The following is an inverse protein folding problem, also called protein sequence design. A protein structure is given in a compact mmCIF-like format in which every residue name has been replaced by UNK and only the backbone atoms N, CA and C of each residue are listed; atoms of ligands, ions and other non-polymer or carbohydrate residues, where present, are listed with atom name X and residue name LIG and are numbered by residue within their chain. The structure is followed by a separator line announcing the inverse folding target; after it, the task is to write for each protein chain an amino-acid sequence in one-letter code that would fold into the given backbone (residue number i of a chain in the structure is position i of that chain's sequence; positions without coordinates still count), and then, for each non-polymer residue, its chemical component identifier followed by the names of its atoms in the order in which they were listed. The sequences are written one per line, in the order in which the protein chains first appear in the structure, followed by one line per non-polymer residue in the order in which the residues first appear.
data_IF_740357874364
#
_entry.id   IF_740357874364
#
_cell.length_a   1.000
_cell.length_b   1.000
_cell.length_c   1.000
_cell.angle_alpha   90.00
_cell.angle_beta   90.00
_cell.angle_gamma   90.00
#
_symmetry.space_group_name_H-M   'P 1'
#
loop_
_entity.id
_entity.type
_entity.pdbx_description
1 polymer ?
#
# COMPACT_ATOMS: atom_id res chain seq x y z
N UNK A 1 3.01 -3.82 21.28
CA UNK A 1 3.59 -3.09 20.03
C UNK A 1 2.63 -2.01 19.53
N UNK A 2 2.74 -0.34 19.22
CA UNK A 2 1.24 -0.11 19.16
C UNK A 2 1.65 0.90 17.93
N UNK A 3 1.19 0.41 16.61
CA UNK A 3 1.54 1.22 15.42
C UNK A 3 1.04 2.27 15.22
N UNK A 4 1.82 2.95 13.73
CA UNK A 4 0.96 3.89 12.78
C UNK A 4 -0.24 2.48 12.18
N UNK A 5 -1.61 3.37 11.68
CA UNK A 5 -2.52 2.88 10.92
C UNK A 5 -2.03 2.29 9.83
N UNK A 6 -1.18 2.65 8.71
CA UNK A 6 -0.10 2.29 7.69
C UNK A 6 0.58 1.09 8.23
N UNK A 7 1.20 0.98 9.62
CA UNK A 7 2.05 -0.19 9.66
C UNK A 7 0.77 -1.25 10.90
N UNK A 8 0.34 -0.95 11.26
CA UNK A 8 -0.95 -2.04 11.80
C UNK A 8 -1.25 -2.85 9.97
N UNK A 9 -1.27 -1.86 9.31
CA UNK A 9 -1.47 -2.97 8.07
C UNK A 9 -0.75 -4.16 7.48
N UNK A 10 0.43 -3.21 7.41
CA UNK A 10 2.05 -4.11 6.79
C UNK A 10 2.15 -5.27 8.13
N UNK A 11 2.16 -5.01 9.31
CA UNK A 11 2.10 -6.23 10.34
C UNK A 11 1.03 -6.99 10.43
N UNK A 12 -0.18 -6.46 10.37
CA UNK A 12 -1.54 -7.67 10.08
C UNK A 12 -1.23 -8.40 9.21
N UNK A 13 -0.30 -8.17 8.07
CA UNK A 13 -0.19 -9.18 6.86
C UNK A 13 0.77 -9.75 7.38
N UNK A 14 2.08 -9.33 8.29
CA UNK A 14 3.22 -10.24 8.30
C UNK A 14 3.85 -11.05 10.32
N UNK A 15 2.88 -10.79 10.86
CA UNK A 15 2.59 -11.17 12.37
C UNK A 15 1.16 -10.75 13.11
N UNK A 16 0.39 -12.09 12.84
CA UNK A 16 -0.68 -11.96 13.34
C UNK A 16 -1.02 -12.06 14.57
N UNK A 17 -0.20 -12.74 15.73
CA UNK A 17 -0.19 -13.10 17.11
C UNK A 17 0.44 -12.15 17.51
N UNK A 18 0.48 -10.72 16.96
CA UNK A 18 0.51 -9.54 18.03
C UNK A 18 -0.35 -8.18 17.65
N UNK A 19 -0.98 -8.47 16.95
CA UNK A 19 -1.67 -6.72 16.63
C UNK A 19 -3.45 -7.65 16.11
N UNK A 20 -4.20 -7.25 16.98
CA UNK A 20 -5.90 -6.93 16.68
C UNK A 20 -6.41 -5.40 16.78
N UNK A 21 -5.97 -4.52 15.67
CA UNK A 21 -6.70 -3.51 15.46
C UNK A 21 -7.50 -3.22 14.40
N UNK A 22 -8.71 -2.53 14.57
CA UNK A 22 -9.24 -2.12 13.09
C UNK A 22 -8.75 -1.42 12.23
N UNK A 23 -9.40 -1.42 10.81
CA UNK A 23 -8.66 -0.88 9.63
C UNK A 23 -9.13 0.91 9.87
N UNK A 24 -8.35 1.45 9.85
CA UNK A 24 -8.99 3.11 9.36
C UNK A 24 -8.43 3.75 8.38
N UNK A 25 -9.57 4.06 7.80
CA UNK A 25 -8.67 5.49 6.81
C UNK A 25 -8.64 5.08 5.56
N UNK A 26 -9.13 4.45 4.89
CA UNK A 26 -9.33 4.03 3.26
C UNK A 26 -10.12 3.99 2.35
N UNK A 27 -10.52 4.78 1.48
CA UNK A 27 -11.50 4.41 0.32
C UNK A 27 -11.47 2.72 -0.63
N UNK A 28 -10.47 2.65 -0.26
CA UNK A 28 -9.87 1.35 -0.23
C UNK A 28 -9.79 0.30 0.47
N UNK A 29 -10.43 -1.05 0.34
CA UNK A 29 -10.00 -2.58 1.39
C UNK A 29 -9.08 -3.24 0.16
N UNK A 30 -8.22 -3.96 0.92
CA UNK A 30 -7.25 -5.03 0.34
C UNK A 30 -7.57 -5.95 1.32
N UNK A 31 -7.09 -7.36 0.66
CA UNK A 31 -7.25 -8.66 1.26
C UNK A 31 -5.84 -8.91 0.22
N UNK A 32 -4.82 -9.72 1.19
CA UNK A 32 -3.51 -10.25 0.82
C UNK A 32 -3.84 -11.33 1.85
N UNK A 33 -3.29 -12.61 0.40
CA UNK A 33 -3.20 -13.60 0.69
C UNK A 33 -1.68 -14.39 1.16
N UNK A 34 -1.16 -14.92 2.60
CA UNK A 34 0.07 -15.21 2.04
C UNK A 34 0.16 -16.37 2.62
N UNK A 35 1.20 -17.41 2.02
CA UNK A 35 1.12 -18.97 2.24
C UNK A 35 2.75 -18.77 2.52
N UNK A 36 2.73 -19.61 4.19
CA UNK A 36 4.17 -20.18 4.45
C UNK A 36 4.86 -21.16 3.58
N UNK A 37 6.51 -20.63 3.51
CA UNK A 37 6.85 -21.20 2.79
C UNK A 37 7.71 -22.83 4.02
N UNK A 38 7.59 -23.78 4.00
CA UNK A 38 8.11 -24.81 4.86
C UNK A 38 8.47 -26.33 4.65
N UNK A 39 9.31 -26.73 4.30
CA UNK A 39 10.38 -28.04 3.72
C UNK A 39 9.99 -29.18 4.89
N UNK A 40 8.76 -29.08 5.69
CA UNK A 40 8.67 -29.97 6.58
C UNK A 40 6.85 -29.96 7.07
N UNK A 41 6.42 -31.34 7.77
CA UNK A 41 4.83 -31.40 7.21
C UNK A 41 3.91 -30.60 8.01
N UNK A 42 2.87 -30.55 7.80
CA UNK A 42 1.87 -29.14 7.91
C UNK A 42 1.52 -28.58 8.97
N UNK A 43 1.94 -27.43 9.14
CA UNK A 43 0.63 -27.35 9.26
C UNK A 43 -0.64 -26.06 8.36
N UNK A 44 -1.79 -26.69 8.44
CA UNK A 44 -3.25 -25.89 7.71
C UNK A 44 -3.47 -24.25 8.24
N UNK A 45 -2.54 -23.38 7.51
CA UNK A 45 -3.12 -22.13 8.35
C UNK A 45 -2.56 -21.35 6.87
N UNK A 46 -4.10 -21.19 6.06
CA UNK A 46 -3.95 -20.26 4.97
C UNK A 46 -4.05 -18.96 6.08
N UNK A 47 -3.15 -17.95 5.73
CA UNK A 47 -3.81 -16.65 6.37
C UNK A 47 -4.66 -15.87 5.06
N UNK A 48 -5.74 -15.91 6.07
CA UNK A 48 -6.59 -14.94 4.85
C UNK A 48 -7.17 -14.07 5.96
N UNK A 49 -7.08 -12.70 5.59
CA UNK A 49 -7.51 -11.60 6.66
C UNK A 49 -8.78 -10.45 6.31
N UNK A 50 -9.64 -10.90 6.98
CA UNK A 50 -10.75 -10.32 6.51
C UNK A 50 -11.26 -9.81 7.88
N UNK A 51 -11.26 -8.19 8.03
CA UNK A 51 -11.13 -7.42 9.51
C UNK A 51 -12.51 -6.93 9.29
N UNK A 52 -13.42 -6.76 10.63
CA UNK A 52 -14.04 -6.16 11.07
C UNK A 52 -14.20 -5.75 12.35
N UNK A 53 -14.24 -4.49 13.18
CA UNK A 53 -14.47 -4.23 13.97
C UNK A 53 -15.11 -2.75 14.67
N UNK A 54 -16.56 -2.73 15.19
CA UNK A 54 -17.19 -1.74 15.34
C UNK A 54 -16.59 -0.81 16.98
N UNK A 55 -16.09 0.76 16.73
CA UNK A 55 -16.10 1.20 17.62
C UNK A 55 -17.56 2.05 17.79
N UNK A 56 -17.86 2.18 19.55
CA UNK A 56 -19.50 3.36 19.40
C UNK A 56 -18.71 4.38 20.37
N UNK A 57 -18.21 5.69 19.41
CA UNK A 57 -18.23 7.17 19.99
C UNK A 57 -19.36 7.51 19.65
N UNK A 58 -20.31 7.94 20.84
CA UNK A 58 -21.64 8.76 20.93
C UNK A 58 -20.85 10.66 21.25
N UNK A 59 -21.42 11.18 19.90
CA UNK A 59 -21.35 12.14 19.64
C UNK A 59 -22.65 12.71 18.66
N UNK A 60 -23.41 13.65 18.95
CA UNK A 60 -24.19 14.42 18.71
C UNK A 60 -24.75 14.01 17.04
N UNK A 61 -25.31 14.42 16.23
CA UNK A 61 -25.32 14.20 15.07
C UNK A 61 -25.60 15.80 14.14
N UNK A 62 -24.64 16.08 12.95
CA UNK A 62 -24.65 17.61 12.57
C UNK A 62 -25.43 17.46 10.87
N UNK A 63 -26.29 18.39 10.23
CA UNK A 63 -27.09 17.90 9.56
C UNK A 63 -25.73 18.39 7.70
N UNK A 64 -25.70 17.61 6.99
CA UNK A 64 -25.20 17.97 5.67
C UNK A 64 -25.96 19.17 4.97
N UNK A 65 -24.74 19.73 4.23
CA UNK A 65 -25.19 20.91 3.66
C UNK A 65 -25.78 20.30 2.35
N UNK A 66 -26.90 21.27 1.61
CA UNK A 66 -27.11 20.84 0.52
C UNK A 66 -26.09 21.24 -0.75
N UNK A 67 -26.56 20.24 -1.88
CA UNK A 67 -26.08 20.45 -3.21
C UNK A 67 -26.32 22.05 -3.84
N UNK A 68 -25.69 22.94 -3.82
CA UNK A 68 -25.54 23.93 -4.93
C UNK A 68 -25.65 23.27 -5.88
N UNK A 69 -26.43 24.09 -6.95
CA UNK A 69 -26.16 23.33 -8.80
C UNK A 69 -25.53 24.39 -9.41
N UNK A 70 -23.92 24.10 -10.01
CA UNK A 70 -24.06 24.72 -10.81
C UNK A 70 -24.49 24.74 -11.80
N UNK A 71 -25.37 25.52 -12.30
CA UNK A 71 -25.95 26.07 -13.55
C UNK A 71 -24.65 26.65 -15.30
N UNK A 72 -24.98 25.89 -16.03
CA UNK A 72 -24.12 26.26 -17.26
C UNK A 72 -24.50 27.15 -17.74
N UNK A 73 -24.30 28.33 -17.89
CA UNK A 73 -24.75 29.21 -19.24
C UNK A 73 -24.30 28.87 -20.60
N UNK A 74 -25.58 28.78 -21.37
CA UNK A 74 -25.27 28.57 -22.85
C UNK A 74 -24.32 28.94 -23.80
N UNK A 75 -23.11 28.00 -24.63
CA UNK A 75 -23.38 28.17 -25.86
C UNK A 75 -23.66 27.37 -26.00
N UNK A 76 -24.54 27.33 -27.59
CA UNK A 76 -25.07 26.27 -28.76
C UNK A 76 -23.82 26.16 -29.47
N UNK A 77 -23.45 24.78 -29.42
CA UNK A 77 -22.44 24.40 -30.90
C UNK A 77 -22.56 23.05 -30.95
N UNK A 78 -23.45 22.61 -32.22
CA UNK A 78 -23.66 21.02 -32.77
C UNK A 78 -22.64 21.07 -33.77
N UNK A 79 -21.87 19.77 -33.41
CA UNK A 79 -21.65 18.71 -34.14
C UNK A 79 -21.16 17.78 -33.41
N UNK A 80 -20.53 16.32 -34.80
CA UNK A 80 -21.02 14.98 -33.96
C UNK A 80 -20.20 14.52 -32.95
N UNK A 81 -21.06 13.79 -32.79
CA UNK A 81 -20.33 12.47 -31.50
C UNK A 81 -19.22 11.72 -32.29
N UNK A 82 -18.10 11.74 -32.04
CA UNK A 82 -16.81 11.19 -32.32
C UNK A 82 -16.72 9.82 -31.28
N UNK A 83 -17.32 8.53 -31.09
CA UNK A 83 -16.81 8.09 -30.01
C UNK A 83 -15.29 7.60 -29.30
N UNK A 84 -14.88 7.91 -28.57
CA UNK A 84 -14.00 8.41 -27.92
C UNK A 84 -13.78 6.20 -27.59
N UNK A 85 -13.12 6.16 -28.81
CA UNK A 85 -12.23 4.29 -28.13
C UNK A 85 -11.19 4.57 -27.91
N UNK A 86 -10.90 5.26 -26.70
CA UNK A 86 -9.39 4.93 -25.85
C UNK A 86 -9.83 3.29 -25.75
N UNK A 87 -9.57 2.52 -26.54
CA UNK A 87 -8.90 1.17 -26.25
C UNK A 87 -7.92 1.43 -25.50
N UNK A 88 -8.23 0.54 -24.41
CA UNK A 88 -7.14 0.17 -22.61
C UNK A 88 -6.15 -0.34 -23.64
N UNK A 89 -4.44 0.06 -23.29
CA UNK A 89 -3.89 -0.70 -23.96
C UNK A 89 -3.91 -2.04 -23.58
N UNK A 90 -4.28 -2.37 -22.48
CA UNK A 90 -4.43 -4.13 -22.11
C UNK A 90 -5.21 -4.80 -22.83
N UNK A 91 -6.39 -4.39 -23.51
CA UNK A 91 -7.25 -4.83 -24.37
C UNK A 91 -6.58 -5.11 -25.98
N UNK A 92 -5.64 -4.23 -26.21
CA UNK A 92 -4.99 -4.23 -27.63
C UNK A 92 -3.63 -5.09 -27.25
N UNK A 93 -3.00 -5.10 -26.21
CA UNK A 93 -2.18 -6.38 -26.06
C UNK A 93 -2.73 -7.53 -26.23
N UNK A 94 -4.04 -7.61 -25.08
CA UNK A 94 -4.02 -8.64 -25.53
C UNK A 94 -4.81 -9.57 -26.55
N UNK A 95 -5.67 -8.84 -27.34
CA UNK A 95 -6.13 -9.17 -28.70
C UNK A 95 -4.78 -9.46 -29.59
N UNK A 96 -3.96 -8.70 -29.92
CA UNK A 96 -2.37 -8.76 -30.36
C UNK A 96 -1.94 -10.05 -29.62
N UNK A 97 -1.52 -10.33 -28.58
CA UNK A 97 -1.37 -12.01 -28.32
C UNK A 97 -2.18 -12.94 -28.32
N UNK A 98 -3.78 -12.67 -28.67
CA UNK A 98 -4.19 -13.87 -29.31
C UNK A 98 -4.07 -13.82 -30.35
N UNK A 99 -3.82 -12.69 -31.56
CA UNK A 99 -4.03 -12.52 -32.97
C UNK A 99 -2.53 -13.59 -33.24
N UNK A 100 -1.33 -13.21 -32.34
CA UNK A 100 -0.60 -14.20 -32.18
C UNK A 100 -0.38 -15.81 -32.07
N UNK A 101 -1.23 -15.98 -31.03
CA UNK A 101 -1.52 -17.01 -30.84
C UNK A 101 -2.01 -17.96 -32.12
N UNK A 102 -3.18 -17.37 -32.88
CA UNK A 102 -4.05 -17.47 -33.85
C UNK A 102 -3.38 -18.19 -34.97
N UNK A 103 -2.61 -16.94 -35.10
CA UNK A 103 -1.37 -17.00 -36.30
C UNK A 103 -0.16 -18.30 -36.34
N UNK A 104 -0.18 -18.31 -35.09
CA UNK A 104 1.07 -19.76 -34.87
C UNK A 104 0.23 -20.55 -35.32
N UNK A 105 -1.69 -20.68 -34.67
CA UNK A 105 -2.31 -21.84 -34.87
C UNK A 105 -2.32 -22.91 -36.35
N UNK A 106 -2.47 -21.28 -37.03
CA UNK A 106 -2.75 -21.11 -38.62
C UNK A 106 -1.94 -22.03 -38.97
N UNK A 107 -0.45 -21.28 -39.06
CA UNK A 107 0.60 -21.76 -39.40
C UNK A 107 0.89 -23.07 -39.37
N UNK A 108 0.77 -23.56 -38.18
CA UNK A 108 0.80 -25.27 -37.41
C UNK A 108 0.05 -26.00 -38.20
N UNK A 109 -1.69 -25.65 -38.73
CA UNK A 109 -2.13 -26.56 -39.37
C UNK A 109 -1.90 -26.20 -41.17
N UNK A 110 -1.77 -25.21 -41.57
CA UNK A 110 -1.02 -25.37 -42.84
C UNK A 110 0.54 -26.31 -43.01
N UNK A 111 1.44 -25.99 -42.12
CA UNK A 111 2.40 -27.51 -42.23
C UNK A 111 1.66 -28.48 -41.94
N UNK A 112 1.12 -28.98 -41.55
CA UNK A 112 0.66 -29.88 -41.50
C UNK A 112 -0.18 -30.78 -42.40
N UNK A 113 -0.96 -29.59 -43.08
CA UNK A 113 -1.29 -29.79 -44.49
C UNK A 113 -0.85 -29.86 -45.70
N UNK A 114 0.01 -29.03 -45.68
CA UNK A 114 0.99 -29.15 -46.82
C UNK A 114 2.12 -30.76 -46.57
N UNK A 115 2.03 -31.53 -45.75
CA UNK A 115 2.89 -32.43 -45.12
C UNK A 115 2.11 -33.95 -45.65
N UNK A 116 0.35 -33.49 -45.57
CA UNK A 116 -0.39 -34.19 -46.05
C UNK A 116 -0.55 -34.70 -47.49
N UNK A 117 -0.40 -33.52 -47.97
CA UNK A 117 -0.68 -33.49 -49.72
C UNK A 117 0.19 -33.42 -50.32
N UNK A 118 1.64 -33.70 -49.82
CA UNK A 118 3.02 -33.87 -50.07
C UNK A 118 3.21 -35.33 -50.47
N UNK A 119 2.07 -35.95 -49.85
CA UNK A 119 1.76 -37.47 -49.11
C UNK A 119 3.52 -38.12 -48.35
N UNK A 120 4.03 -36.67 -47.63
CA UNK A 120 5.19 -37.39 -46.66
C UNK A 120 4.63 -38.45 -45.98
N UNK A 121 5.98 -39.67 -46.19
CA UNK A 121 6.12 -40.40 -45.13
C UNK A 121 5.78 -40.23 -43.24
N UNK A 122 4.68 -41.20 -42.57
CA UNK A 122 4.04 -40.86 -41.57
C UNK A 122 4.85 -40.57 -40.41
N UNK A 123 6.25 -40.63 -40.57
CA UNK A 123 7.76 -40.64 -39.91
C UNK A 123 8.23 -38.57 -39.72
N UNK A 124 7.94 -38.03 -40.69
CA UNK A 124 7.59 -36.66 -40.82
C UNK A 124 6.67 -35.56 -40.12
N UNK A 125 5.44 -36.37 -39.73
CA UNK A 125 3.99 -36.17 -39.59
C UNK A 125 4.38 -36.30 -37.61
N UNK A 126 4.92 -37.21 -37.34
CA UNK A 126 5.45 -37.71 -35.78
C UNK A 126 6.66 -36.80 -35.26
N UNK A 127 7.74 -36.50 -36.48
CA UNK A 127 8.85 -35.64 -35.70
C UNK A 127 8.26 -33.95 -35.35
N UNK A 128 7.10 -33.62 -36.80
CA UNK A 128 6.61 -32.48 -36.50
C UNK A 128 5.78 -32.26 -35.32
N UNK A 129 5.39 -33.39 -35.25
CA UNK A 129 4.71 -32.83 -33.78
C UNK A 129 4.76 -33.12 -32.44
N UNK A 130 6.28 -33.87 -32.65
CA UNK A 130 7.16 -34.45 -31.53
C UNK A 130 7.87 -32.56 -30.96
N UNK A 131 8.41 -32.06 -32.56
CA UNK A 131 9.17 -30.79 -32.31
C UNK A 131 8.39 -29.82 -31.54
N UNK A 132 6.78 -29.83 -32.17
CA UNK A 132 5.72 -28.56 -31.12
C UNK A 132 5.53 -29.07 -29.85
N UNK A 133 5.50 -30.28 -29.06
CA UNK A 133 5.31 -30.40 -28.15
C UNK A 133 7.04 -30.35 -27.17
N UNK A 134 7.81 -30.61 -27.83
CA UNK A 134 9.35 -29.75 -27.17
C UNK A 134 9.20 -27.97 -26.87
N UNK A 135 8.92 -28.11 -27.79
CA UNK A 135 8.63 -26.05 -27.91
C UNK A 135 7.94 -25.83 -27.20
N UNK A 136 6.82 -25.85 -26.91
CA UNK A 136 5.76 -25.85 -25.60
C UNK A 136 6.36 -26.10 -24.55
N UNK A 137 7.05 -27.13 -24.41
CA UNK A 137 7.17 -27.67 -23.01
C UNK A 137 8.31 -26.67 -22.75
N UNK A 138 8.88 -25.99 -23.50
CA UNK A 138 10.17 -25.58 -23.60
C UNK A 138 9.91 -23.98 -23.20
N UNK A 139 8.86 -23.64 -23.99
CA UNK A 139 8.35 -22.23 -23.86
C UNK A 139 7.67 -22.27 -22.49
N UNK A 140 7.00 -23.55 -21.85
CA UNK A 140 6.03 -23.32 -20.56
C UNK A 140 7.24 -23.05 -19.51
N UNK A 141 7.99 -24.25 -19.45
CA UNK A 141 9.71 -23.88 -18.78
C UNK A 141 9.80 -22.75 -18.48
N UNK A 142 10.13 -22.25 -19.38
CA UNK A 142 10.88 -20.54 -19.79
C UNK A 142 9.62 -19.54 -19.87
N UNK A 143 8.30 -19.76 -20.00
CA UNK A 143 7.26 -18.51 -19.16
C UNK A 143 6.64 -19.47 -17.92
N UNK A 144 7.76 -18.51 -16.79
CA UNK A 144 7.96 -18.29 -15.34
C UNK A 144 6.68 -17.33 -15.29
N UNK A 145 5.60 -17.66 -14.65
CA UNK A 145 4.58 -16.97 -14.06
C UNK A 145 5.08 -17.15 -12.90
N UNK A 146 6.20 -15.98 -12.84
CA UNK A 146 6.84 -15.56 -11.96
C UNK A 146 6.12 -15.41 -10.48
N UNK A 147 6.27 -16.15 -9.70
CA UNK A 147 5.79 -16.27 -8.07
C UNK A 147 6.37 -15.60 -7.54
N UNK A 148 5.65 -14.50 -6.92
CA UNK A 148 6.09 -13.53 -6.21
C UNK A 148 6.22 -14.03 -4.66
N UNK A 149 7.44 -13.98 -4.14
CA UNK A 149 7.54 -14.21 -2.19
C UNK A 149 7.91 -13.24 -1.84
N UNK A 150 7.56 -13.09 -0.54
CA UNK A 150 8.01 -12.22 0.38
C UNK A 150 9.95 -13.09 1.12
N UNK A 151 10.81 -13.04 1.10
CA UNK A 151 11.71 -12.72 1.53
C UNK A 151 12.36 -12.87 2.97
N UNK A 152 11.98 -11.02 3.00
CA UNK A 152 11.91 -11.11 4.91
C UNK A 152 11.23 -9.80 4.60
N UNK A 153 11.29 -9.22 5.72
CA UNK A 153 10.85 -7.62 6.07
C UNK A 153 11.49 -7.49 7.56
N UNK A 154 11.41 -5.66 7.43
CA UNK A 154 11.85 -5.16 9.13
C UNK A 154 10.87 -4.18 9.66
N UNK A 155 10.62 -3.87 10.66
CA UNK A 155 9.65 -3.01 10.90
C UNK A 155 10.65 -2.21 12.63
N UNK A 156 9.93 -0.97 12.19
CA UNK A 156 10.83 -0.17 13.06
C UNK A 156 10.59 -0.26 14.88
N UNK A 157 11.68 -0.14 15.18
CA UNK A 157 11.39 0.38 16.72
C UNK A 157 12.49 1.33 17.43
N UNK A 158 10.89 2.37 17.55
CA UNK A 158 11.68 4.00 17.45
C UNK A 158 12.71 4.23 19.05
N UNK A 159 13.60 4.65 18.86
CA UNK A 159 14.23 5.22 20.38
C UNK A 159 13.60 5.47 21.76
N UNK A 160 14.27 4.62 22.65
CA UNK A 160 12.82 4.96 23.91
C UNK A 160 13.27 6.69 24.68
N UNK A 161 13.52 6.98 23.75
CA UNK A 161 13.49 9.07 23.71
C UNK A 161 12.12 9.25 23.23
N UNK A 162 12.01 8.21 22.19
CA UNK A 162 10.71 9.13 21.78
C UNK A 162 9.34 8.63 21.78
N UNK A 163 9.09 7.95 22.96
CA UNK A 163 7.94 7.34 24.00
C UNK A 163 7.43 8.13 24.44
N UNK A 164 6.08 8.19 24.18
CA UNK A 164 4.94 9.25 24.94
C UNK A 164 3.76 8.63 25.36
N UNK A 165 3.64 8.63 26.70
CA UNK A 165 2.61 7.86 27.81
C UNK A 165 1.53 9.04 27.53
N UNK A 166 0.75 8.72 27.53
CA UNK A 166 -0.70 9.52 27.51
C UNK A 166 -0.48 10.90 28.69
N UNK A 167 -0.21 10.45 29.77
CA UNK A 167 0.07 11.43 31.16
C UNK A 167 1.22 12.46 30.14
N UNK A 168 2.00 12.03 29.48
CA UNK A 168 3.24 12.69 29.11
C UNK A 168 2.48 13.83 27.84
N UNK A 169 1.86 12.97 27.07
CA UNK A 169 0.81 13.55 25.95
C UNK A 169 -0.02 14.84 26.15
N UNK A 170 -1.00 14.82 27.20
CA UNK A 170 -2.04 15.29 27.58
C UNK A 170 -1.63 16.62 28.55
N UNK A 171 0.05 16.18 29.26
CA UNK A 171 0.63 17.34 30.02
C UNK A 171 1.17 18.29 29.02
N UNK A 172 1.91 17.61 27.61
CA UNK A 172 2.23 19.04 26.82
C UNK A 172 1.17 19.64 26.02
N UNK A 173 0.26 18.68 25.48
CA UNK A 173 -1.01 19.20 25.21
C UNK A 173 -1.72 20.54 25.85
N UNK A 174 -1.31 20.22 26.99
CA UNK A 174 -1.99 21.35 28.01
C UNK A 174 -1.26 22.85 28.06
N UNK A 175 -0.21 22.64 27.67
CA UNK A 175 0.81 23.76 27.34
C UNK A 175 0.60 24.43 26.25
N UNK A 176 0.16 24.24 25.25
CA UNK A 176 -0.05 24.60 23.67
C UNK A 176 -1.59 25.31 24.10
N UNK A 177 -1.23 26.83 23.41
CA UNK A 177 -1.98 27.73 23.87
C UNK A 177 -3.31 27.06 23.21
N UNK A 178 -3.36 27.20 21.69
CA UNK A 178 -4.62 26.64 21.18
C UNK A 178 -5.49 25.38 21.58
N UNK A 179 -5.34 24.84 22.94
CA UNK A 179 -6.06 23.96 22.75
C UNK A 179 -6.14 24.16 24.28
N UNK A 180 -8.11 23.91 24.26
CA UNK A 180 -8.73 24.14 25.62
C UNK A 180 -9.27 23.09 26.75
N UNK A 181 -9.36 23.53 27.44
CA UNK A 181 -10.05 22.21 28.13
C UNK A 181 -11.34 21.30 27.62
N UNK A 182 -11.71 21.68 26.54
CA UNK A 182 -12.85 21.05 25.66
C UNK A 182 -12.10 19.73 24.84
N UNK A 183 -11.26 20.62 24.26
CA UNK A 183 -10.07 19.61 23.32
C UNK A 183 -8.89 18.44 24.10
N UNK A 184 -8.72 19.02 25.24
CA UNK A 184 -7.92 18.38 26.47
C UNK A 184 -9.13 16.67 27.05
N UNK A 185 -9.92 17.62 27.50
CA UNK A 185 -11.01 16.35 27.77
C UNK A 185 -11.03 15.45 26.43
N UNK A 186 -11.59 15.83 25.36
CA UNK A 186 -11.89 15.28 24.03
C UNK A 186 -10.22 13.99 23.85
N UNK A 187 -9.48 14.65 23.37
CA UNK A 187 -8.10 14.07 23.45
C UNK A 187 -7.69 12.95 23.79
N UNK A 188 -8.21 13.36 25.92
CA UNK A 188 -8.17 12.47 26.59
C UNK A 188 -8.92 10.98 26.26
N UNK A 189 -10.26 11.39 26.26
CA UNK A 189 -11.34 10.49 25.80
C UNK A 189 -10.44 9.54 24.25
N UNK A 190 -10.42 10.17 23.59
CA UNK A 190 -9.61 9.57 22.16
C UNK A 190 -8.38 8.81 22.60
N UNK A 191 -8.00 8.83 23.43
CA UNK A 191 -6.39 8.60 23.69
C UNK A 191 -7.06 6.97 24.60
N UNK A 192 -7.43 7.05 25.65
CA UNK A 192 -7.87 6.24 26.60
C UNK A 192 -9.05 4.59 25.60
N UNK A 193 -10.08 5.25 24.65
CA UNK A 193 -11.03 4.43 23.86
C UNK A 193 -10.15 4.12 22.67
N UNK A 194 -8.78 4.80 22.09
CA UNK A 194 -8.29 3.91 20.95
C UNK A 194 -7.68 2.09 21.09
N UNK A 195 -7.20 2.41 21.95
CA UNK A 195 -6.65 0.29 21.82
C UNK A 195 -5.49 0.70 22.09
N UNK A 196 -4.64 1.87 21.96
CA UNK A 196 -3.06 2.38 22.05
C UNK A 196 -2.50 1.98 23.22
N UNK A 197 -2.03 1.48 23.74
CA UNK A 197 -0.82 1.11 24.60
C UNK A 197 -0.58 2.55 25.08
N UNK A 198 0.57 2.22 26.16
CA UNK A 198 1.19 3.74 27.02
C UNK A 198 2.97 3.54 26.06
N UNK A 199 2.88 2.72 25.57
CA UNK A 199 4.52 2.03 24.35
C UNK A 199 4.03 3.15 23.19
N UNK A 200 3.67 3.37 23.07
CA UNK A 200 3.21 4.36 21.83
C UNK A 200 4.60 5.64 21.26
N UNK A 201 5.08 6.16 20.63
CA UNK A 201 6.12 6.88 20.11
C UNK A 201 5.81 8.00 19.15
N UNK A 202 6.26 9.27 19.61
CA UNK A 202 6.36 10.46 18.47
C UNK A 202 7.54 11.06 18.01
N UNK A 203 7.68 11.70 16.81
CA UNK A 203 9.04 12.03 16.42
C UNK A 203 8.91 13.00 17.62
N UNK A 204 10.86 13.40 17.71
CA UNK A 204 11.37 14.69 18.32
C UNK A 204 10.36 15.63 17.80
N UNK A 205 10.16 16.27 16.88
CA UNK A 205 9.74 17.49 16.41
C UNK A 205 8.43 17.40 16.92
N UNK A 206 7.30 16.80 17.57
CA UNK A 206 6.27 17.04 18.21
C UNK A 206 6.75 16.87 20.12
N UNK A 207 7.84 16.39 20.46
CA UNK A 207 7.47 16.97 21.75
C UNK A 207 8.05 18.28 22.17
N UNK A 208 8.27 19.07 20.99
CA UNK A 208 8.59 20.54 21.29
C UNK A 208 7.18 21.08 21.64
N UNK A 209 7.21 22.30 22.33
CA UNK A 209 6.31 22.97 23.12
C UNK A 209 6.57 24.33 22.40
N UNK A 210 5.80 25.38 21.39
CA UNK A 210 4.82 23.99 20.41
C UNK A 210 5.49 23.37 19.83
N UNK A 211 4.64 22.53 19.16
CA UNK A 211 5.41 20.89 18.03
C UNK A 211 5.53 21.95 16.95
N UNK A 212 7.01 21.38 15.97
CA UNK A 212 7.90 22.05 15.35
C UNK A 212 7.11 21.04 14.03
N UNK A 213 7.03 21.53 13.11
CA UNK A 213 6.28 21.27 11.77
C UNK A 213 6.93 22.27 10.40
N UNK A 214 7.93 22.83 10.41
CA UNK A 214 8.75 23.03 9.65
C UNK A 214 9.24 21.62 8.47
N UNK A 215 10.06 21.80 7.49
CA UNK A 215 10.26 20.86 6.32
C UNK A 215 11.27 19.72 7.01
N UNK A 216 12.56 20.60 7.25
CA UNK A 216 14.03 20.43 7.98
C UNK A 216 13.35 19.17 8.94
N UNK A 217 12.20 19.39 10.14
CA UNK A 217 11.94 18.19 10.84
C UNK A 217 11.55 16.89 10.28
N UNK A 218 10.79 16.84 9.27
CA UNK A 218 9.92 15.78 8.43
C UNK A 218 11.16 15.44 7.51
N UNK A 219 12.31 15.55 7.24
CA UNK A 219 13.29 14.79 6.04
C UNK A 219 14.33 14.30 7.46
N UNK A 220 14.25 15.04 8.60
CA UNK A 220 15.13 14.31 10.20
C UNK A 220 14.16 12.89 10.22
N UNK A 221 13.26 13.10 10.07
CA UNK A 221 11.91 11.66 10.67
C UNK A 221 12.43 10.83 9.64
N UNK A 222 11.68 11.20 8.19
CA UNK A 222 12.10 10.62 6.98
C UNK A 222 13.55 9.54 7.68
N UNK A 223 14.77 10.13 7.72
CA UNK A 223 16.03 9.51 7.84
C UNK A 223 15.99 8.83 8.81
N UNK A 224 15.45 8.88 10.09
CA UNK A 224 15.11 8.36 11.33
C UNK A 224 14.43 7.15 11.36
N UNK A 225 13.50 7.10 10.61
CA UNK A 225 12.20 6.28 10.58
C UNK A 225 12.82 4.97 9.23
N UNK A 226 13.36 5.38 8.07
CA UNK A 226 13.26 4.96 7.10
C UNK A 226 14.87 4.30 6.95
N UNK A 227 15.99 4.42 7.61
CA UNK A 227 17.30 3.67 7.60
C UNK A 227 17.75 3.19 8.11
N UNK A 228 16.90 3.02 9.03
CA UNK A 228 17.16 1.68 10.24
C UNK A 228 16.54 0.13 9.21
N UNK A 229 15.51 0.59 9.05
CA UNK A 229 14.43 -0.75 8.77
C UNK A 229 14.84 -1.20 7.46
N UNK A 230 15.91 -0.04 6.44
CA UNK A 230 16.47 -0.75 5.70
C UNK A 230 17.39 -1.15 5.28
N UNK A 231 18.61 -0.98 6.85
CA UNK A 231 20.03 -1.39 7.21
C UNK A 231 19.54 -2.83 7.88
N UNK A 232 18.73 -3.22 8.46
CA UNK A 232 17.92 -4.18 9.30
C UNK A 232 17.53 -5.14 8.45
N UNK A 233 16.98 -4.32 7.04
CA UNK A 233 16.29 -5.71 6.05
C UNK A 233 17.65 -6.65 5.16
N UNK A 234 18.13 -5.33 4.87
CA UNK A 234 19.31 -5.61 4.01
C UNK A 234 20.65 -6.85 4.95
N UNK A 235 20.44 -6.15 6.05
CA UNK A 235 21.53 -7.26 6.86
C UNK A 235 20.95 -8.43 7.09
N UNK A 236 19.81 -8.86 7.45
CA UNK A 236 18.57 -9.97 7.60
C UNK A 236 18.61 -10.63 6.23
N UNK A 237 18.85 -10.30 5.03
CA UNK A 237 18.41 -10.99 3.53
C UNK A 237 20.31 -11.21 2.92
N UNK A 238 21.03 -10.45 4.04
CA UNK A 238 22.52 -10.88 3.13
C UNK A 238 22.52 -10.05 1.94
N UNK A 239 22.09 -9.15 1.53
CA UNK A 239 21.76 -8.33 -0.04
C UNK A 239 22.37 -7.17 0.31
N UNK A 240 23.06 -6.73 -0.93
CA UNK A 240 23.45 -5.60 -1.22
C UNK A 240 22.31 -4.48 -1.83
N UNK A 241 22.29 -3.71 -1.30
CA UNK A 241 21.16 -2.08 -1.88
C UNK A 241 21.79 -2.27 -3.22
N UNK A 242 22.80 -2.67 -4.19
CA UNK A 242 22.66 -3.05 -5.87
C UNK A 242 22.37 -4.11 -6.31
N UNK A 243 21.85 -4.90 -4.79
CA UNK A 243 20.49 -5.76 -5.52
C UNK A 243 19.43 -5.90 -5.95
N UNK A 244 19.02 -4.78 -5.61
CA UNK A 244 17.41 -3.81 -5.97
C UNK A 244 17.25 -3.59 -7.21
N UNK A 245 16.31 -4.62 -7.57
CA UNK A 245 15.79 -3.52 -9.23
C UNK A 245 14.43 -2.48 -9.24
N UNK A 246 13.89 -2.59 -8.20
CA UNK A 246 12.24 -1.66 -7.39
C UNK A 246 12.41 -0.89 -6.22
N UNK A 247 12.59 -0.09 -6.33
CA UNK A 247 12.26 0.08 -4.95
C UNK A 247 10.78 1.59 -5.38
N UNK A 248 9.69 0.68 -4.17
CA UNK A 248 8.55 1.74 -3.96
C UNK A 248 8.21 2.23 -2.47
N UNK A 249 8.11 3.45 -2.46
CA UNK A 249 8.17 4.24 -0.88
C UNK A 249 6.47 4.65 -0.44
N UNK A 250 6.12 4.45 0.17
CA UNK A 250 4.77 5.10 0.04
C UNK A 250 4.39 5.94 1.64
N UNK A 251 4.08 7.18 1.10
CA UNK A 251 3.83 8.38 3.00
C UNK A 251 2.62 8.70 2.82
N UNK A 252 1.76 9.41 3.14
CA UNK A 252 0.51 9.98 2.63
C UNK A 252 0.49 11.27 2.86
N UNK A 253 1.17 11.99 4.23
CA UNK A 253 1.60 12.70 4.72
C UNK A 253 1.40 13.91 3.86
N UNK A 254 1.63 14.16 2.52
CA UNK A 254 2.51 15.06 1.54
C UNK A 254 3.81 15.05 2.17
N UNK A 255 4.23 14.61 0.71
CA UNK A 255 5.96 14.55 0.07
C UNK A 255 6.59 15.54 -0.36
N UNK A 256 6.83 16.55 -0.34
CA UNK A 256 7.79 17.75 -1.44
C UNK A 256 8.90 17.08 -1.85
N UNK A 257 9.81 16.14 -1.14
CA UNK A 257 10.96 15.50 -1.70
C UNK A 257 10.58 14.46 -1.90
N UNK A 258 11.08 13.53 -3.37
CA UNK A 258 11.17 12.12 -3.98
C UNK A 258 11.94 11.53 -2.79
N UNK A 259 10.91 10.53 -1.73
CA UNK A 259 11.70 10.07 -0.41
C UNK A 259 12.59 8.48 -1.14
N UNK A 260 12.04 8.06 -2.52
CA UNK A 260 13.02 7.46 -3.59
C UNK A 260 14.31 8.16 -3.27
N UNK A 261 14.33 9.08 -3.93
CA UNK A 261 15.72 10.03 -3.98
C UNK A 261 16.54 10.13 -2.99
N UNK A 262 16.30 10.37 -1.53
CA UNK A 262 16.68 10.19 -0.80
C UNK A 262 17.23 8.98 -0.02
N UNK A 263 16.80 7.64 -0.41
CA UNK A 263 16.53 6.06 -0.10
C UNK A 263 18.24 5.98 -1.42
N UNK A 264 17.73 6.39 -2.74
CA UNK A 264 18.79 5.97 -3.59
C UNK A 264 20.31 7.10 -3.76
N UNK A 265 20.18 7.33 -3.18
CA UNK A 265 21.41 8.66 -2.94
C UNK A 265 22.56 7.60 -1.78
N UNK A 266 21.60 7.72 -0.50
CA UNK A 266 21.94 7.59 1.13
C UNK A 266 22.72 5.68 0.67
N UNK A 267 21.95 5.16 -0.45
CA UNK A 267 22.56 3.40 -0.34
C UNK A 267 23.19 3.59 -1.51
N UNK A 268 23.61 4.53 -2.42
CA UNK A 268 24.42 4.41 -3.67
C UNK A 268 23.46 3.41 -4.66
N UNK A 269 22.43 3.34 -4.48
CA UNK A 269 21.78 3.05 -5.43
C UNK A 269 22.01 2.67 -7.08
N UNK A 270 22.01 1.62 -7.97
CA UNK A 270 22.06 1.70 -9.08
C UNK A 270 21.32 2.32 -9.97
N UNK A 271 21.99 3.36 -10.84
CA UNK A 271 21.04 4.21 -11.76
C UNK A 271 20.00 3.82 -12.98
N UNK A 272 19.94 2.74 -12.80
CA UNK A 272 18.95 2.14 -13.65
C UNK A 272 17.76 1.43 -12.27
N UNK A 273 17.67 1.64 -11.64
CA UNK A 273 16.98 1.33 -10.31
C UNK A 273 15.77 2.21 -10.85
N UNK A 274 14.34 1.05 -10.81
CA UNK A 274 12.80 1.46 -11.11
C UNK A 274 12.18 2.39 -9.94
N UNK A 275 12.01 3.54 -9.25
CA UNK A 275 11.70 3.90 -8.37
C UNK A 275 10.35 4.63 -8.54
N UNK A 276 9.78 4.32 -7.43
CA UNK A 276 7.77 4.87 -7.37
C UNK A 276 7.82 5.26 -5.89
N UNK A 277 7.13 6.81 -5.92
CA UNK A 277 6.92 7.57 -5.14
C UNK A 277 5.05 6.92 -4.32
N UNK A 278 4.28 6.51 -3.69
CA UNK A 278 2.87 6.61 -3.86
C UNK A 278 2.74 7.76 -2.34
N UNK A 279 1.89 8.21 -2.77
CA UNK A 279 1.08 8.97 -1.67
C UNK A 279 -0.76 9.32 -2.08
N UNK A 280 -1.13 10.06 -0.84
CA UNK A 280 -2.42 10.12 -0.65
C UNK A 280 -3.21 9.04 -0.88
N UNK A 281 -2.54 7.86 -0.89
CA UNK A 281 -3.71 6.40 -0.67
C UNK A 281 -4.01 6.21 0.87
N UNK A 282 -4.21 6.69 2.05
CA UNK A 282 -4.13 6.95 3.89
C UNK A 282 -3.73 5.42 3.91
N UNK A 283 -4.27 4.32 4.84
CA UNK A 283 -3.65 3.58 5.60
C UNK A 283 -3.88 2.26 4.81
N UNK A 284 -4.15 2.06 3.29
CA UNK A 284 -4.17 1.26 2.26
C UNK A 284 -2.62 1.03 1.41
N UNK A 285 -2.05 2.79 1.60
CA UNK A 285 -1.26 3.05 1.02
C UNK A 285 -0.12 1.44 0.52
N UNK A 286 0.09 0.87 1.95
CA UNK A 286 1.02 -0.55 1.97
C UNK A 286 0.62 -1.64 1.15
N UNK A 287 -0.61 -2.14 1.18
CA UNK A 287 -1.30 -3.05 0.41
C UNK A 287 -1.40 -2.83 -1.19
N UNK A 288 -1.36 -1.35 -1.47
CA UNK A 288 -1.38 -0.84 -2.81
C UNK A 288 -0.15 -1.19 -3.38
N UNK A 289 1.28 -0.94 -2.45
CA UNK A 289 2.55 -0.94 -2.98
C UNK A 289 2.54 -2.22 -2.93
N UNK A 290 2.54 -3.30 -2.08
CA UNK A 290 2.57 -4.65 -2.41
C UNK A 290 1.47 -5.30 -3.48
N UNK A 291 0.81 -4.72 -4.57
CA UNK A 291 -0.10 -5.17 -5.96
C UNK A 291 0.72 -4.53 -6.46
N UNK A 292 1.21 -3.43 -6.75
CA UNK A 292 2.39 -2.61 -7.44
C UNK A 292 3.37 -3.50 -7.33
N UNK A 293 3.96 -4.07 -6.56
CA UNK A 293 5.46 -4.79 -6.65
C UNK A 293 4.74 -5.94 -6.94
N UNK A 294 4.27 -6.92 -7.05
CA UNK A 294 4.03 -7.77 -7.44
C UNK A 294 3.08 -7.22 -9.05
N UNK A 295 2.72 -6.66 -9.79
CA UNK A 295 2.53 -6.73 -10.99
C UNK A 295 3.78 -6.36 -11.55
N UNK A 296 4.70 -5.11 -11.21
CA UNK A 296 6.02 -5.15 -11.33
C UNK A 296 6.55 -6.32 -11.74
N UNK A 297 6.75 -6.77 -10.66
CA UNK A 297 7.39 -8.47 -10.58
C UNK A 297 7.01 -9.54 -11.72
N UNK A 298 5.94 -9.14 -12.01
CA UNK A 298 5.18 -10.09 -13.02
C UNK A 298 5.67 -9.47 -14.49
N UNK A 299 6.27 -8.67 -14.60
CA UNK A 299 6.61 -8.17 -15.96
C UNK A 299 8.10 -8.25 -15.98
N UNK A 300 8.81 -8.48 -14.58
CA UNK A 300 10.27 -8.00 -14.63
C UNK A 300 10.78 -9.38 -14.25
N UNK A 301 11.04 -10.34 -14.86
CA UNK A 301 11.91 -11.65 -14.63
C UNK A 301 12.86 -11.54 -13.55
N UNK A 302 13.61 -11.87 -12.56
CA UNK A 302 14.67 -12.22 -11.95
C UNK A 302 14.90 -10.88 -11.69
N UNK A 303 14.14 -10.52 -10.95
CA UNK A 303 14.08 -9.47 -10.30
C UNK A 303 13.96 -8.96 -8.81
N UNK A 304 14.43 -8.08 -7.96
CA UNK A 304 13.64 -7.76 -6.90
C UNK A 304 13.32 -6.28 -6.42
N UNK A 305 12.17 -6.30 -5.52
CA UNK A 305 11.47 -5.55 -5.36
C UNK A 305 11.48 -5.05 -3.83
N UNK A 306 11.93 -3.72 -3.50
CA UNK A 306 11.49 -3.24 -2.28
C UNK A 306 10.36 -2.73 -1.92
N UNK A 307 9.18 -2.70 -0.76
CA UNK A 307 8.64 -1.67 -0.31
C UNK A 307 8.55 -1.15 0.84
N UNK A 308 8.87 -0.06 0.92
CA UNK A 308 8.85 0.62 1.94
C UNK A 308 7.73 1.97 2.64
N UNK A 309 7.22 1.62 4.07
CA UNK A 309 5.89 2.24 4.39
C UNK A 309 6.08 3.38 5.83
N UNK A 310 6.09 4.03 5.43
CA UNK A 310 6.14 5.27 6.53
C UNK A 310 4.84 6.36 6.58
N UNK A 311 4.67 7.01 8.20
CA UNK A 311 3.93 8.40 7.64
C UNK A 311 4.90 9.02 8.72
N UNK A 312 5.01 10.43 7.72
CA UNK A 312 5.85 11.57 8.32
C UNK A 312 4.66 12.18 9.05
N UNK A 313 5.27 12.18 10.37
CA UNK A 313 4.12 13.01 12.02
C UNK A 313 3.90 14.37 11.55
N UNK A 314 5.45 15.06 11.70
CA UNK A 314 5.66 16.69 12.00
C UNK A 314 5.06 17.12 10.87
N UNK A 315 4.75 16.97 9.69
CA UNK A 315 3.77 17.56 8.75
C UNK A 315 2.25 17.55 9.11
N UNK A 316 1.89 16.47 9.94
CA UNK A 316 0.11 16.00 10.29
C UNK A 316 -0.47 16.58 10.84
N UNK A 317 0.66 17.19 11.95
CA UNK A 317 0.09 18.10 13.30
C UNK A 317 -1.26 18.94 13.08
N UNK A 318 -1.74 18.90 13.97
CA UNK A 318 -2.97 19.80 14.01
C UNK A 318 -2.76 20.69 15.37
N UNK A 319 -2.95 21.74 14.57
CA UNK A 319 -3.00 22.97 15.97
C UNK A 319 -3.77 23.89 16.42
N UNK A 320 -5.24 23.30 15.70
CA UNK A 320 -6.59 24.24 15.92
C UNK A 320 -7.36 23.44 17.19
N UNK A 321 -8.50 23.78 17.70
CA UNK A 321 -8.62 22.92 18.27
C UNK A 321 -10.62 21.79 18.14
N UNK A 322 -10.73 22.41 16.72
CA UNK A 322 -11.74 21.40 16.08
C UNK A 322 -11.67 20.07 16.03
N UNK A 323 -12.44 19.49 17.13
CA UNK A 323 -12.38 17.83 17.87
C UNK A 323 -12.44 16.71 16.64
N UNK A 324 -13.14 16.83 15.57
CA UNK A 324 -12.74 15.80 14.64
C UNK A 324 -11.36 15.73 13.65
N UNK A 325 -10.71 17.03 14.12
CA UNK A 325 -9.32 16.93 13.34
C UNK A 325 -8.40 16.63 14.55
N UNK A 326 -8.64 16.75 15.45
CA UNK A 326 -8.08 16.14 17.09
C UNK A 326 -7.07 14.82 16.83
N UNK A 327 -8.61 14.41 16.61
CA UNK A 327 -8.20 12.21 16.30
C UNK A 327 -6.99 12.36 15.78
N UNK A 328 -6.66 13.27 14.66
CA UNK A 328 -5.79 12.57 14.34
C UNK A 328 -3.63 12.34 15.28
N UNK A 329 -4.25 13.50 15.52
CA UNK A 329 -3.00 13.93 16.95
C UNK A 329 -3.08 12.75 18.26
N UNK A 330 -4.18 12.42 18.22
CA UNK A 330 -4.33 10.85 19.43
C UNK A 330 -3.86 9.81 18.95
N UNK A 331 -3.87 9.23 17.54
CA UNK A 331 -4.86 8.51 17.08
C UNK A 331 -3.17 7.93 15.82
N UNK A 332 -2.33 9.15 15.39
CA UNK A 332 -0.82 8.74 14.90
C UNK A 332 0.21 8.47 15.32
N UNK A 333 1.39 7.61 15.20
CA UNK A 333 2.19 7.34 15.99
C UNK A 333 3.56 7.30 15.04
N UNK A 334 4.79 6.85 15.87
CA UNK A 334 5.88 6.39 14.60
C UNK A 334 5.64 4.94 14.03
N UNK A 335 5.92 4.71 13.00
CA UNK A 335 6.42 3.51 12.23
C UNK A 335 6.75 3.37 11.13
N UNK A 336 7.52 1.94 10.70
CA UNK A 336 8.06 2.30 9.57
C UNK A 336 8.69 0.90 9.14
N UNK A 337 7.65 0.30 7.93
CA UNK A 337 8.63 -1.16 7.57
C UNK A 337 8.72 -0.93 6.48
N UNK A 338 9.56 -1.86 6.10
CA UNK A 338 10.94 -2.48 4.86
C UNK A 338 9.98 -4.17 4.58
N UNK A 339 9.93 -3.97 3.52
CA UNK A 339 9.47 -5.37 3.11
C UNK A 339 10.30 -6.22 1.67
N UNK A 340 10.95 -6.39 1.71
CA UNK A 340 11.60 -7.69 0.12
C UNK A 340 10.60 -8.48 -0.38
N UNK A 341 10.30 -8.24 -2.11
CA UNK A 341 9.83 -9.36 -2.63
C UNK A 341 10.37 -9.69 -4.10
N UNK A 342 10.60 -10.64 -3.98
CA UNK A 342 11.22 -11.22 -5.16
C UNK A 342 10.69 -12.48 -6.00
N UNK A 343 10.95 -12.46 -7.32
CA UNK A 343 11.05 -13.49 -8.32
C UNK A 343 11.83 -14.48 -8.52
N UNK A 344 12.93 -14.44 -8.03
CA UNK A 344 14.05 -14.67 -8.26
C UNK A 344 14.16 -16.33 -7.86
N UNK A 345 14.19 -17.63 -8.55
CA UNK A 345 14.51 -19.08 -8.53
C UNK A 345 15.03 -19.38 -7.44
N UNK A 346 16.03 -18.56 -7.22
CA UNK A 346 16.94 -19.22 -6.43
C UNK A 346 16.56 -18.40 -4.53
N UNK A 347 16.05 -17.58 -4.89
CA UNK A 347 15.51 -16.92 -3.49
C UNK A 347 13.72 -17.15 -2.91
N UNK A 348 13.08 -17.64 -3.52
CA UNK A 348 12.09 -18.29 -3.46
C UNK A 348 11.88 -19.24 -2.85
N UNK A 349 13.42 -20.33 -2.32
CA UNK A 349 13.27 -21.27 -1.38
C UNK A 349 13.35 -21.01 -0.05
N UNK A 350 14.29 -19.84 -0.08
CA UNK A 350 14.35 -19.02 0.90
C UNK A 350 13.04 -17.93 1.57
N UNK A 351 12.72 -17.90 1.11
CA UNK A 351 11.55 -16.85 1.21
C UNK A 351 10.78 -17.12 2.48
N UNK A 352 10.14 -16.41 3.13
CA UNK A 352 9.29 -16.65 4.50
C UNK A 352 7.64 -17.09 3.82
N UNK A 353 7.09 -15.86 2.85
CA UNK A 353 6.09 -15.82 2.40
C UNK A 353 5.82 -16.07 0.60
N UNK A 354 5.03 -16.96 0.30
CA UNK A 354 4.73 -16.69 -1.22
C UNK A 354 3.31 -15.42 -0.96
N UNK A 355 3.92 -14.67 -1.76
CA UNK A 355 2.24 -13.78 -2.43
C UNK A 355 1.02 -14.54 -3.62
N UNK A 356 0.10 -15.55 -3.02
CA UNK A 356 -0.98 -16.06 -3.76
C UNK A 356 -2.10 -15.15 -4.70
N UNK A 357 -2.78 -14.16 -4.14
CA UNK A 357 -3.11 -13.04 -5.24
C UNK A 357 -3.24 -11.84 -3.90
N UNK A 358 -4.07 -10.82 -4.73
CA UNK A 358 -4.13 -9.51 -4.11
C UNK A 358 -5.64 -8.96 -4.48
N UNK A 359 -6.42 -8.40 -3.48
CA UNK A 359 -7.95 -8.02 -4.37
C UNK A 359 -7.97 -6.61 -4.07
N UNK A 360 -8.30 -5.83 -4.58
CA UNK A 360 -8.50 -4.36 -4.51
C UNK A 360 -10.18 -4.12 -5.01
N UNK A 361 -10.57 -3.41 -3.92
CA UNK A 361 -12.39 -2.96 -3.90
C UNK A 361 -11.79 -1.55 -3.47
N UNK A 362 -12.59 -0.40 -4.46
CA UNK A 362 -12.48 0.70 -4.89
C UNK A 362 -13.96 1.32 -4.71
N UNK A 363 -14.33 2.41 -3.63
CA UNK A 363 -15.24 3.06 -3.19
C UNK A 363 -15.52 4.44 -3.15
N UNK A 364 -14.62 5.08 -4.09
CA UNK A 364 -14.25 6.70 -4.72
C UNK A 364 -15.85 7.06 -4.86
N UNK A 365 -16.53 6.23 -6.15
CA UNK A 365 -17.28 6.66 -6.27
C UNK A 365 -18.97 6.69 -5.62
N UNK A 366 -18.61 6.45 -4.45
CA UNK A 366 -19.72 6.94 -3.43
C UNK A 366 -19.26 8.28 -2.57
N UNK A 367 -20.36 8.90 -2.34
CA UNK A 367 -20.60 10.37 -1.93
C UNK A 367 -19.76 10.34 -0.38
N UNK A 368 -20.51 9.14 0.32
CA UNK A 368 -20.02 9.36 1.46
C UNK A 368 -18.73 8.58 1.74
N UNK A 369 -18.39 7.67 1.17
CA UNK A 369 -17.03 6.68 0.91
C UNK A 369 -16.10 8.44 0.82
N UNK A 370 -16.34 8.78 -0.28
CA UNK A 370 -15.13 9.69 -0.91
C UNK A 370 -14.84 10.86 0.12
N UNK A 371 -16.30 11.23 0.99
CA UNK A 371 -16.15 12.52 1.60
C UNK A 371 -15.87 12.10 3.29
N UNK A 372 -15.65 10.85 3.87
CA UNK A 372 -15.35 10.07 4.83
C UNK A 372 -13.59 10.51 5.40
N UNK A 373 -13.13 11.17 4.80
CA UNK A 373 -11.83 12.05 5.28
C UNK A 373 -11.38 12.80 4.32
N UNK A 374 -11.75 14.11 4.83
CA UNK A 374 -11.06 15.37 4.03
C UNK A 374 -9.71 16.01 4.75
N UNK A 375 -8.53 16.20 3.77
CA UNK A 375 -7.86 17.55 4.58
C UNK A 375 -8.37 18.69 3.91
N UNK A 376 -8.79 19.78 5.30
CA UNK A 376 -9.48 20.45 5.01
C UNK A 376 -8.60 21.84 5.97
N UNK A 377 -8.72 23.08 5.38
CA UNK A 377 -8.83 23.97 6.73
C UNK A 377 -9.53 24.12 8.26
N UNK A 378 -9.53 24.31 9.09
CA UNK A 378 -10.66 25.40 10.00
C UNK A 378 -10.88 26.41 9.77
N UNK A 379 -12.00 26.68 10.40
CA UNK A 379 -12.48 27.82 9.95
C UNK A 379 -11.62 29.28 10.56
N UNK A 380 -10.65 28.73 11.01
CA UNK A 380 -8.90 29.72 11.12
C UNK A 380 -8.10 29.69 10.61
N UNK A 381 -8.10 28.50 9.04
CA UNK A 381 -6.99 28.62 8.62
C UNK A 381 -6.10 27.92 8.72
N UNK A 382 -6.62 26.71 9.74
CA UNK A 382 -5.34 25.66 10.01
C UNK A 382 -5.73 24.70 9.40
N UNK A 383 -4.41 23.71 8.80
CA UNK A 383 -4.85 22.64 8.16
C UNK A 383 -4.69 21.31 8.83
N UNK A 384 -5.82 20.88 8.60
CA UNK A 384 -6.43 19.43 9.22
C UNK A 384 -6.76 18.58 8.05
N UNK A 385 -7.34 17.25 8.51
CA UNK A 385 -8.06 15.69 8.23
C UNK A 385 -9.30 15.88 9.03
N UNK A 386 -9.99 15.93 8.62
CA UNK A 386 -11.42 15.93 9.56
C UNK A 386 -11.82 14.20 8.94
N UNK A 387 -11.77 13.46 10.26
CA UNK A 387 -12.49 12.39 10.07
C UNK A 387 -14.27 12.02 10.33
N UNK A 388 -15.09 11.79 9.33
CA UNK A 388 -16.74 11.54 9.34
C UNK A 388 -17.12 10.29 10.08
N UNK A 389 -18.18 10.71 10.87
CA UNK A 389 -18.42 9.56 11.84
C UNK A 389 -18.88 7.99 11.05
N UNK A 390 -19.63 8.25 9.78
CA UNK A 390 -20.63 7.17 9.16
C UNK A 390 -19.33 6.27 8.55
N UNK A 391 -17.74 6.69 8.51
CA UNK A 391 -16.71 5.76 8.27
C UNK A 391 -16.82 4.51 9.05
N UNK A 392 -16.90 4.24 10.10
CA UNK A 392 -17.36 3.46 11.21
C UNK A 392 -18.01 2.33 10.95
N UNK A 393 -19.43 2.81 10.70
CA UNK A 393 -20.68 2.37 9.64
C UNK A 393 -20.49 1.68 8.49
N UNK A 394 -19.28 1.90 7.74
CA UNK A 394 -18.69 1.74 6.06
C UNK A 394 -17.95 0.40 6.52
N UNK A 395 -16.54 0.86 7.70
CA UNK A 395 -16.04 -0.52 7.46
C UNK A 395 -16.82 -1.68 7.99
N UNK A 396 -17.62 -1.63 8.89
CA UNK A 396 -17.78 -2.72 9.32
C UNK A 396 -18.93 -3.46 7.91
N UNK A 397 -19.48 -2.55 6.60
CA UNK A 397 -20.23 -3.20 5.92
C UNK A 397 -19.43 -4.01 4.85
N UNK A 398 -18.01 -3.22 4.91
CA UNK A 398 -16.94 -4.08 3.64
C UNK A 398 -16.36 -5.20 3.83
N UNK A 399 -16.21 -5.83 5.39
CA UNK A 399 -15.76 -6.97 6.08
C UNK A 399 -17.07 -8.48 5.99
N UNK A 400 -17.85 -8.20 5.27
CA UNK A 400 -18.73 -9.15 5.71
C UNK A 400 -19.69 -9.27 4.07
N UNK A 401 -19.21 -8.76 3.26
CA UNK A 401 -19.73 -9.01 2.16
C UNK A 401 -18.42 -9.62 0.88
N UNK A 402 -18.52 -10.95 0.27
CA UNK A 402 -17.92 -11.64 -0.57
C UNK A 402 -16.81 -12.47 -0.26
#
# INVERSE_FOLDING_TARGET
MSLTCQLQFALAILDPITCTVPPFISFCSYRLTLLTSTSSPPPTKSLSLSLSLSLSLSLSPMEPPSKQSHDPLLLNTIEPDIPSTLLSNKQLHSAFLELQRLLVLVLVASIEALLILQNKEPIFHFIYLFCLIIFFILNHCFSNSGQVSLVDFSCLTPPSSCRVPFSTFLGNASKIESFDAQSLAFMAKVLTSSGQGQETYLPPALHHIPPKSHHQESIKEVHMVLFPIMDDLLAKTKHSAQDIDILIVNCSGFCPSPLCSILINKYSMRSDIKSYNLSGMGCSASALAIDLAQNLLQVHNNSDAIVLSTEILSTGWYAGHEQPKLILNCLFRIGSAAIWLTNKKQDIKSSKYQLLWTLRTQKAFDDRAYLSTIREEDSNGKLGVTIKRDMLEWLGRSSVGT
#
